data_IF_365653256925
#
_entry.id   IF_365653256925
#
_cell.length_a   1.000
_cell.length_b   1.000
_cell.length_c   1.000
_cell.angle_alpha   90.00
_cell.angle_beta   90.00
_cell.angle_gamma   90.00
#
_symmetry.space_group_name_H-M   'P 1'
#
loop_
_entity.id
_entity.type
_entity.pdbx_description
1 polymer ?
#
# COMPACT_ATOMS: atom_id res chain seq x y z
N UNK A 1 -16.37 -7.13 -27.69
CA UNK A 1 -14.97 -7.27 -28.50
C UNK A 1 -13.66 -7.86 -28.46
N UNK A 2 -13.35 -8.65 -28.34
CA UNK A 2 -12.40 -9.41 -28.43
C UNK A 2 -10.60 -8.86 -28.55
N UNK A 3 -10.54 -7.97 -27.47
CA UNK A 3 -9.03 -7.42 -27.05
C UNK A 3 -8.18 -8.46 -26.87
N UNK A 4 -7.70 -8.90 -27.94
CA UNK A 4 -6.45 -10.03 -27.90
C UNK A 4 -5.12 -9.08 -28.11
N UNK A 5 -4.93 -9.05 -26.13
CA UNK A 5 -3.80 -8.39 -26.11
C UNK A 5 -2.55 -9.47 -25.77
N UNK A 6 -1.61 -9.18 -26.58
CA UNK A 6 -0.04 -9.67 -25.89
C UNK A 6 0.18 -10.53 -25.05
N UNK A 7 0.13 -11.81 -24.83
CA UNK A 7 0.88 -12.57 -23.56
C UNK A 7 1.97 -12.85 -23.25
N UNK A 8 2.76 -12.61 -22.14
CA UNK A 8 3.62 -12.55 -21.78
C UNK A 8 4.23 -13.80 -20.19
N UNK A 9 4.76 -14.35 -21.02
CA UNK A 9 5.12 -15.65 -19.84
C UNK A 9 6.77 -15.56 -19.28
N UNK A 10 6.41 -15.51 -17.50
CA UNK A 10 7.37 -15.57 -16.31
C UNK A 10 7.70 -17.01 -16.43
N UNK A 11 9.20 -17.36 -17.29
CA UNK A 11 9.62 -18.77 -16.75
C UNK A 11 11.00 -18.62 -15.99
N UNK A 12 11.00 -19.75 -15.42
CA UNK A 12 12.18 -20.47 -15.02
C UNK A 12 12.11 -20.74 -13.57
N UNK A 13 13.58 -21.56 -12.76
CA UNK A 13 13.07 -22.33 -11.54
C UNK A 13 12.46 -22.26 -10.52
N UNK A 14 12.20 -22.37 -9.64
CA UNK A 14 11.63 -22.38 -8.32
C UNK A 14 12.63 -21.19 -7.65
N UNK A 15 12.40 -19.95 -6.52
CA UNK A 15 12.94 -19.11 -6.08
C UNK A 15 14.12 -17.90 -6.88
N UNK A 16 13.85 -17.99 -8.09
CA UNK A 16 14.16 -17.05 -9.44
C UNK A 16 14.32 -15.87 -9.35
N UNK A 17 13.18 -15.40 -8.39
CA UNK A 17 12.30 -14.02 -8.29
C UNK A 17 10.98 -13.94 -9.66
N UNK A 18 10.52 -15.12 -9.96
CA UNK A 18 9.69 -14.67 -10.95
C UNK A 18 8.32 -13.72 -10.47
N UNK A 19 7.87 -14.77 -9.23
CA UNK A 19 6.39 -13.67 -8.52
C UNK A 19 7.27 -12.26 -8.38
N UNK A 20 8.27 -11.92 -8.11
CA UNK A 20 8.93 -10.70 -7.24
C UNK A 20 8.70 -9.75 -8.83
N UNK A 21 9.29 -10.56 -9.64
CA UNK A 21 8.82 -9.76 -11.44
C UNK A 21 7.42 -9.44 -11.43
N UNK A 22 6.80 -10.88 -11.20
CA UNK A 22 5.20 -10.85 -11.69
C UNK A 22 4.65 -9.65 -10.83
N UNK A 23 4.87 -9.55 -9.83
CA UNK A 23 4.29 -8.39 -8.68
C UNK A 23 4.84 -7.19 -9.29
N UNK A 24 5.94 -7.28 -9.74
CA UNK A 24 6.52 -5.70 -9.62
C UNK A 24 6.42 -4.85 -11.30
N UNK A 25 6.06 -5.69 -12.55
CA UNK A 25 5.49 -5.22 -13.53
C UNK A 25 3.37 -5.61 -13.33
N UNK A 26 3.18 -5.69 -12.68
CA UNK A 26 2.06 -5.71 -12.04
C UNK A 26 1.51 -4.20 -11.31
N UNK A 27 2.53 -3.87 -10.27
CA UNK A 27 2.45 -2.35 -9.47
C UNK A 27 3.29 -1.44 -10.37
N UNK A 28 3.60 -1.40 -11.87
CA UNK A 28 4.30 -0.28 -12.75
C UNK A 28 3.16 -0.33 -12.74
N UNK A 29 2.06 0.60 -12.67
CA UNK A 29 0.42 1.66 -13.25
C UNK A 29 -0.55 0.70 -13.54
N UNK A 30 -1.22 0.89 -12.71
CA UNK A 30 -2.95 0.32 -13.24
C UNK A 30 -3.24 -0.77 -13.52
N UNK A 31 -3.06 -1.95 -13.00
CA UNK A 31 -3.27 -3.18 -13.40
C UNK A 31 -4.73 -3.20 -13.40
N UNK A 32 -5.81 -3.49 -14.33
CA UNK A 32 -7.04 -3.83 -14.24
C UNK A 32 -6.68 -5.14 -13.41
N UNK A 33 -7.55 -5.48 -12.97
CA UNK A 33 -7.27 -6.85 -12.17
C UNK A 33 -8.63 -7.78 -12.37
N UNK A 34 -8.68 -8.10 -13.59
CA UNK A 34 -9.58 -9.22 -13.56
C UNK A 34 -9.39 -10.19 -13.19
N UNK A 35 -10.28 -10.83 -12.18
CA UNK A 35 -9.98 -12.16 -11.76
C UNK A 35 -10.71 -13.34 -12.01
N UNK A 36 -10.52 -13.43 -13.66
CA UNK A 36 -11.00 -14.87 -14.47
C UNK A 36 -10.97 -15.76 -13.35
N UNK A 37 -12.05 -15.97 -12.56
CA UNK A 37 -12.11 -17.55 -11.96
C UNK A 37 -12.81 -18.76 -13.29
N UNK A 38 -11.67 -19.22 -13.87
CA UNK A 38 -11.84 -20.06 -14.72
C UNK A 38 -10.99 -21.17 -14.25
N UNK A 39 -11.84 -22.51 -13.59
CA UNK A 39 -11.72 -23.67 -13.28
C UNK A 39 -10.48 -24.14 -14.53
N UNK A 40 -9.68 -23.76 -13.67
CA UNK A 40 -8.10 -25.77 -13.39
C UNK A 40 -6.82 -24.63 -13.17
N UNK A 41 -6.56 -25.61 -11.87
CA UNK A 41 -5.28 -24.87 -11.27
C UNK A 41 -4.19 -24.78 -12.02
N UNK A 42 -3.63 -23.28 -11.57
CA UNK A 42 -1.96 -23.38 -11.73
C UNK A 42 -1.14 -22.20 -12.64
N UNK A 43 -2.36 -21.24 -13.01
CA UNK A 43 -1.77 -19.90 -13.65
C UNK A 43 -2.90 -18.98 -13.41
N UNK A 44 -1.47 -17.87 -12.87
CA UNK A 44 -2.71 -16.84 -12.43
C UNK A 44 -1.96 -15.62 -13.74
N UNK A 45 -3.19 -15.14 -13.87
CA UNK A 45 -2.96 -13.99 -15.18
C UNK A 45 -3.52 -12.68 -14.90
N UNK A 46 -2.64 -11.21 -15.53
CA UNK A 46 -3.11 -10.29 -14.91
C UNK A 46 -2.83 -9.38 -16.17
N UNK A 47 -3.66 -8.65 -16.15
CA UNK A 47 -3.29 -7.60 -17.31
C UNK A 47 -2.67 -6.49 -16.75
N UNK A 48 -1.13 -5.86 -17.63
CA UNK A 48 -0.42 -5.11 -17.14
C UNK A 48 -0.29 -4.10 -18.41
N UNK A 49 -0.12 -2.66 -17.63
CA UNK A 49 0.02 -1.62 -18.55
C UNK A 49 1.83 -1.23 -18.68
N UNK A 50 2.30 -1.25 -19.71
CA UNK A 50 4.35 -0.79 -19.55
C UNK A 50 4.45 0.54 -19.81
N UNK A 51 3.52 1.35 -20.51
CA UNK A 51 3.84 2.80 -20.83
C UNK A 51 2.13 3.47 -21.31
N UNK A 52 2.38 4.16 -21.71
CA UNK A 52 0.91 5.28 -22.40
C UNK A 52 0.54 4.20 -23.32
N UNK A 53 -0.56 3.48 -23.38
CA UNK A 53 -1.66 2.81 -24.02
C UNK A 53 -1.01 1.78 -24.67
N UNK A 54 0.22 1.07 -23.99
CA UNK A 54 0.36 -0.53 -24.06
C UNK A 54 0.23 -1.28 -23.14
N UNK A 55 -0.87 -2.28 -23.63
CA UNK A 55 -1.14 -3.32 -22.40
C UNK A 55 -1.02 -4.39 -22.84
N UNK A 56 -1.00 -5.63 -21.90
CA UNK A 56 -0.39 -6.92 -22.02
C UNK A 56 -0.89 -7.86 -21.12
N UNK A 57 -1.18 -8.66 -21.54
CA UNK A 57 -1.67 -10.27 -19.98
C UNK A 57 -0.08 -10.74 -20.17
N UNK A 58 0.33 -10.56 -18.77
CA UNK A 58 1.34 -11.54 -17.90
C UNK A 58 0.44 -12.93 -17.04
N UNK A 59 1.02 -14.05 -17.94
CA UNK A 59 0.49 -15.60 -17.17
C UNK A 59 2.32 -15.80 -15.83
N UNK A 60 1.63 -15.76 -14.89
CA UNK A 60 2.69 -16.31 -13.26
C UNK A 60 2.63 -17.94 -13.73
N UNK A 61 3.73 -18.35 -13.59
CA UNK A 61 3.68 -19.88 -13.61
C UNK A 61 4.48 -20.15 -11.98
N UNK A 62 4.37 -19.01 -11.27
CA UNK A 62 5.02 -19.24 -10.04
C UNK A 62 4.51 -20.39 -8.54
N UNK A 63 3.00 -20.14 -9.23
CA UNK A 63 1.93 -21.01 -8.23
C UNK A 63 1.61 -22.52 -8.24
N UNK A 64 2.63 -23.25 -8.66
CA UNK A 64 2.83 -24.62 -8.32
C UNK A 64 3.79 -24.72 -7.64
N UNK A 65 2.85 -25.86 -6.74
CA UNK A 65 3.70 -26.07 -5.35
C UNK A 65 4.73 -27.18 -5.91
N UNK A 66 5.96 -27.06 -5.89
CA UNK A 66 7.05 -28.41 -6.70
C UNK A 66 8.07 -28.79 -5.65
N UNK A 67 7.11 -28.97 -4.63
CA UNK A 67 7.54 -29.38 -2.96
C UNK A 67 7.86 -31.03 -3.20
N UNK A 68 8.04 -31.88 -4.69
CA UNK A 68 8.01 -33.55 -4.73
C UNK A 68 8.34 -33.37 -6.22
N UNK A 69 8.50 -33.28 -7.25
CA UNK A 69 8.15 -33.19 -8.66
C UNK A 69 9.70 -33.04 -9.36
N UNK A 70 9.83 -34.22 -10.35
CA UNK A 70 11.51 -33.98 -11.02
C UNK A 70 11.22 -32.53 -11.92
N UNK A 71 12.59 -32.50 -12.57
CA UNK A 71 12.52 -30.93 -13.49
C UNK A 71 12.01 -31.17 -14.41
N UNK A 72 11.53 -32.40 -14.68
CA UNK A 72 11.05 -32.91 -16.35
C UNK A 72 9.43 -32.19 -16.67
N UNK A 73 8.75 -32.35 -15.21
CA UNK A 73 7.15 -31.71 -15.03
C UNK A 73 7.52 -30.12 -14.90
N UNK A 74 8.59 -29.21 -14.77
CA UNK A 74 8.85 -28.11 -14.29
C UNK A 74 8.67 -27.98 -16.19
N UNK A 75 9.65 -28.58 -16.94
CA UNK A 75 10.28 -28.01 -18.10
C UNK A 75 9.04 -28.37 -18.69
N UNK A 76 8.23 -29.33 -19.09
CA UNK A 76 7.12 -29.66 -19.83
C UNK A 76 5.67 -28.54 -19.42
N UNK A 77 5.83 -28.04 -18.27
CA UNK A 77 4.36 -26.89 -17.55
C UNK A 77 4.93 -25.38 -18.36
N UNK A 78 6.29 -24.74 -18.24
CA UNK A 78 7.08 -23.76 -18.74
C UNK A 78 6.99 -23.99 -20.21
N UNK A 79 7.43 -24.70 -21.26
CA UNK A 79 6.58 -25.08 -22.97
C UNK A 79 5.70 -24.65 -23.02
N UNK A 80 4.41 -25.27 -21.74
CA UNK A 80 3.44 -25.17 -22.00
C UNK A 80 3.09 -23.60 -22.55
N UNK A 81 3.39 -23.12 -21.06
CA UNK A 81 3.30 -21.73 -21.13
C UNK A 81 3.79 -20.79 -22.01
N UNK A 82 5.09 -21.06 -22.53
CA UNK A 82 5.70 -20.45 -23.45
C UNK A 82 4.93 -20.34 -25.02
N UNK A 83 3.91 -21.99 -25.46
CA UNK A 83 3.30 -21.87 -26.52
C UNK A 83 2.30 -20.92 -26.50
N UNK A 84 1.53 -21.08 -25.31
CA UNK A 84 0.46 -19.86 -25.43
C UNK A 84 0.67 -18.61 -25.33
N UNK A 85 1.99 -18.24 -24.66
CA UNK A 85 2.34 -16.47 -24.63
C UNK A 85 2.93 -16.20 -26.04
N UNK A 86 2.64 -15.09 -26.38
CA UNK A 86 3.56 -14.13 -27.50
C UNK A 86 4.61 -13.55 -27.08
N UNK A 87 5.26 -13.47 -26.16
CA UNK A 87 6.75 -12.88 -25.51
C UNK A 87 6.91 -13.97 -24.30
N UNK A 88 8.24 -14.57 -24.47
CA UNK A 88 9.10 -15.35 -23.05
C UNK A 88 9.94 -14.71 -22.67
N UNK A 89 9.99 -14.56 -21.14
CA UNK A 89 10.82 -14.30 -20.48
C UNK A 89 11.51 -15.72 -19.28
N UNK A 90 12.55 -15.78 -19.86
CA UNK A 90 13.44 -16.96 -18.81
C UNK A 90 14.27 -16.39 -17.78
N UNK A 91 14.27 -16.82 -16.45
CA UNK A 91 14.74 -16.36 -15.40
C UNK A 91 15.52 -16.92 -14.36
N UNK A 92 16.68 -16.48 -14.41
CA UNK A 92 18.01 -17.10 -13.75
C UNK A 92 18.45 -16.47 -12.64
N UNK A 93 19.33 -17.25 -11.19
CA UNK A 93 19.17 -17.02 -10.55
C UNK A 93 21.34 -16.28 -10.93
N UNK A 94 21.20 -15.40 -10.68
CA UNK A 94 22.87 -14.57 -11.05
C UNK A 94 24.16 -14.76 -9.83
N UNK A 95 23.20 -15.07 -9.10
CA UNK A 95 24.32 -15.93 -7.57
C UNK A 95 24.98 -16.98 -8.02
N UNK A 96 24.12 -18.10 -8.73
CA UNK A 96 24.40 -18.95 -8.81
C UNK A 96 25.48 -19.47 -10.30
N UNK A 97 26.24 -20.44 -10.54
CA UNK A 97 26.44 -20.37 -12.22
C UNK A 97 25.29 -21.27 -12.72
N UNK A 98 25.50 -20.60 -13.82
CA UNK A 98 23.87 -21.90 -14.80
C UNK A 98 24.15 -23.19 -14.84
N UNK A 99 23.25 -24.13 -14.92
CA UNK A 99 22.83 -24.95 -14.71
C UNK A 99 22.35 -25.48 -16.16
N UNK A 100 23.06 -26.73 -16.22
CA UNK A 100 22.78 -27.73 -17.58
C UNK A 100 21.42 -27.65 -18.12
N UNK A 101 20.65 -28.13 -17.34
CA UNK A 101 18.98 -27.86 -17.42
C UNK A 101 18.32 -26.19 -17.22
N UNK A 102 19.28 -25.82 -16.97
CA UNK A 102 18.47 -24.15 -17.58
C UNK A 102 18.70 -23.55 -18.88
N UNK A 103 20.02 -24.38 -19.46
CA UNK A 103 20.42 -23.94 -20.66
C UNK A 103 19.71 -25.23 -21.91
N UNK A 104 19.13 -26.67 -21.18
CA UNK A 104 18.40 -27.42 -21.88
C UNK A 104 16.96 -26.78 -22.28
N UNK A 105 16.61 -26.33 -21.01
CA UNK A 105 15.24 -25.67 -21.13
C UNK A 105 15.12 -23.90 -22.01
N UNK A 106 15.98 -23.61 -21.65
CA UNK A 106 16.19 -22.38 -22.50
C UNK A 106 16.53 -22.43 -23.95
N UNK A 107 17.03 -23.68 -24.68
CA UNK A 107 16.96 -24.19 -26.52
C UNK A 107 15.82 -24.47 -26.51
N UNK A 108 15.31 -25.67 -25.80
CA UNK A 108 13.95 -25.89 -26.16
C UNK A 108 13.08 -24.67 -26.55
N UNK A 109 12.95 -23.19 -25.67
CA UNK A 109 12.37 -22.06 -25.60
C UNK A 109 12.75 -21.38 -26.94
N UNK A 110 13.93 -21.23 -27.17
CA UNK A 110 14.19 -20.87 -28.88
C UNK A 110 13.84 -21.46 -29.89
N UNK A 111 13.85 -22.58 -29.74
CA UNK A 111 12.91 -23.00 -30.71
C UNK A 111 11.34 -22.88 -31.09
N UNK A 112 10.64 -22.69 -30.31
CA UNK A 112 9.50 -22.00 -30.24
C UNK A 112 9.54 -20.49 -31.67
N UNK A 113 10.61 -20.37 -31.82
CA UNK A 113 10.85 -19.17 -32.62
C UNK A 113 9.81 -17.77 -32.17
N UNK A 114 9.28 -17.44 -30.43
CA UNK A 114 9.17 -16.49 -29.99
C UNK A 114 10.69 -15.35 -29.62
N UNK A 115 9.90 -14.26 -29.29
CA UNK A 115 10.96 -13.11 -28.44
C UNK A 115 10.95 -13.65 -27.23
N UNK A 116 12.38 -14.03 -26.98
CA UNK A 116 12.77 -14.66 -25.56
C UNK A 116 13.35 -13.89 -25.15
N UNK A 117 13.72 -13.28 -23.65
CA UNK A 117 14.69 -12.65 -23.30
C UNK A 117 15.27 -13.74 -22.07
N UNK A 118 16.58 -13.65 -21.98
CA UNK A 118 16.65 -14.05 -20.99
C UNK A 118 16.91 -13.28 -19.54
N UNK A 119 16.64 -12.98 -18.53
CA UNK A 119 16.95 -12.09 -17.50
C UNK A 119 17.86 -12.91 -15.87
N UNK A 120 18.67 -12.12 -15.63
CA UNK A 120 19.65 -12.92 -14.53
C UNK A 120 19.10 -11.74 -13.74
N UNK A 121 18.72 -12.45 -12.56
CA UNK A 121 17.94 -11.60 -11.42
C UNK A 121 19.10 -12.20 -10.30
N UNK A 122 18.75 -11.15 -9.02
CA UNK A 122 19.95 -10.97 -8.34
C UNK A 122 21.04 -10.19 -8.26
N UNK A 123 21.17 -9.49 -9.20
CA UNK A 123 22.73 -8.62 -9.74
C UNK A 123 22.21 -7.55 -8.64
N UNK A 124 22.54 -7.83 -7.20
CA UNK A 124 22.06 -6.97 -6.75
C UNK A 124 23.58 -5.71 -5.94
N UNK A 125 24.74 -5.95 -6.94
CA UNK A 125 25.82 -5.20 -6.49
C UNK A 125 26.80 -5.23 -7.63
N UNK A 126 27.28 -4.19 -8.13
CA UNK A 126 28.77 -4.55 -9.09
C UNK A 126 29.41 -5.45 -9.12
N UNK A 127 30.24 -6.24 -7.93
CA UNK A 127 30.80 -7.12 -7.73
C UNK A 127 29.91 -8.41 -8.42
N UNK A 128 28.87 -8.47 -8.30
CA UNK A 128 27.71 -9.31 -8.66
C UNK A 128 27.67 -9.66 -10.53
N UNK A 129 27.83 -8.49 -10.73
CA UNK A 129 27.57 -8.12 -12.36
C UNK A 129 28.89 -9.00 -12.99
N UNK A 130 29.96 -9.21 -12.69
CA UNK A 130 31.26 -10.06 -13.45
C UNK A 130 30.65 -10.94 -13.33
N UNK A 131 29.91 -11.63 -12.75
CA UNK A 131 29.21 -12.79 -12.52
C UNK A 131 28.11 -13.15 -13.97
N UNK A 132 27.53 -12.15 -14.26
CA UNK A 132 26.55 -12.08 -15.30
C UNK A 132 27.06 -12.24 -16.83
N UNK A 133 28.61 -12.21 -16.76
CA UNK A 133 29.15 -12.80 -18.34
C UNK A 133 29.23 -14.21 -18.20
N UNK A 134 28.88 -15.19 -17.32
CA UNK A 134 28.61 -16.67 -17.57
C UNK A 134 27.59 -17.03 -18.39
N UNK A 135 26.34 -15.99 -18.22
CA UNK A 135 25.23 -16.31 -18.79
C UNK A 135 24.94 -15.93 -20.67
N UNK A 136 26.39 -15.38 -20.60
CA UNK A 136 26.53 -15.14 -22.73
C UNK A 136 26.38 -16.87 -23.20
N UNK A 137 26.72 -17.49 -22.31
CA UNK A 137 27.12 -19.07 -22.63
C UNK A 137 25.34 -19.45 -23.57
N UNK A 138 24.33 -19.05 -22.63
CA UNK A 138 23.16 -19.07 -23.29
C UNK A 138 22.67 -19.39 -24.79
N UNK A 139 23.18 -17.76 -25.11
CA UNK A 139 23.20 -17.76 -26.89
C UNK A 139 21.88 -16.50 -26.71
N UNK A 140 21.76 -16.15 -25.48
CA UNK A 140 20.26 -15.46 -26.06
C UNK A 140 20.51 -13.89 -26.85
N UNK A 141 19.45 -13.42 -27.87
CA UNK A 141 19.29 -12.30 -28.47
C UNK A 141 19.27 -11.10 -27.48
N UNK A 142 18.60 -11.40 -26.44
CA UNK A 142 18.03 -10.51 -25.48
C UNK A 142 18.42 -11.07 -24.24
N UNK A 143 19.35 -9.89 -23.12
CA UNK A 143 19.93 -10.39 -21.96
C UNK A 143 19.60 -9.74 -20.76
N UNK A 144 19.17 -9.82 -19.92
CA UNK A 144 19.06 -8.28 -18.79
C UNK A 144 19.45 -8.60 -17.50
N UNK A 145 20.74 -8.51 -17.29
CA UNK A 145 20.88 -8.43 -15.60
C UNK A 145 19.83 -7.50 -15.00
N UNK A 146 19.25 -7.93 -14.01
CA UNK A 146 18.83 -7.32 -12.84
C UNK A 146 18.58 -7.94 -11.59
N UNK A 147 18.13 -6.69 -10.48
CA UNK A 147 17.99 -7.23 -9.47
C UNK A 147 16.31 -6.29 -8.95
N UNK A 148 15.71 -7.92 -9.02
CA UNK A 148 14.00 -7.02 -8.67
C UNK A 148 13.74 -6.40 -7.18
N UNK A 149 14.31 -7.20 -6.28
CA UNK A 149 14.54 -6.67 -4.83
C UNK A 149 15.08 -5.26 -4.79
N UNK A 150 15.63 -5.27 -5.31
CA UNK A 150 16.44 -3.34 -5.00
C UNK A 150 16.60 -2.70 -6.03
N UNK A 151 15.54 -2.99 -7.04
CA UNK A 151 15.04 -1.71 -8.47
C UNK A 151 16.16 -1.62 -9.13
N UNK A 152 17.40 -2.38 -9.82
CA UNK A 152 18.25 -2.47 -10.43
C UNK A 152 18.09 -2.64 -11.97
N UNK A 153 18.35 -2.08 -13.04
CA UNK A 153 18.65 -2.46 -14.00
C UNK A 153 17.35 -2.56 -15.09
N UNK A 154 16.32 -1.94 -14.70
CA UNK A 154 15.19 -2.38 -15.41
C UNK A 154 14.92 -1.87 -16.57
N UNK A 155 15.60 -0.20 -17.06
CA UNK A 155 15.56 0.61 -18.26
C UNK A 155 15.48 -0.32 -19.42
N UNK A 156 16.68 -1.05 -19.61
CA UNK A 156 16.45 -2.04 -21.31
C UNK A 156 15.77 -2.83 -21.14
N UNK A 157 15.36 -3.91 -19.65
CA UNK A 157 14.30 -4.41 -20.31
C UNK A 157 12.43 -4.00 -20.60
N UNK A 158 12.40 -3.12 -19.82
CA UNK A 158 11.52 -2.33 -20.40
C UNK A 158 11.22 -1.45 -22.02
N UNK A 159 12.26 -1.36 -22.06
CA UNK A 159 12.08 -0.85 -23.92
C UNK A 159 12.41 -1.82 -24.77
N UNK A 160 13.11 -3.36 -24.04
CA UNK A 160 12.76 -4.23 -24.87
C UNK A 160 11.09 -4.96 -24.94
N UNK A 161 10.39 -4.67 -24.15
CA UNK A 161 9.01 -4.69 -23.75
C UNK A 161 8.13 -4.15 -24.40
N UNK A 162 8.33 -2.95 -24.72
CA UNK A 162 7.90 -2.10 -25.11
C UNK A 162 7.79 -1.56 -26.95
N UNK A 163 9.11 -2.47 -27.27
CA UNK A 163 9.29 -2.75 -28.67
C UNK A 163 8.25 -3.47 -29.22
N UNK A 164 7.94 -4.50 -28.28
CA UNK A 164 7.58 -5.95 -28.64
C UNK A 164 6.02 -5.97 -28.53
N UNK A 165 5.53 -4.87 -27.37
CA UNK A 165 3.53 -4.78 -27.37
C UNK A 165 3.06 -3.60 -28.37
N UNK A 166 2.53 -3.63 -29.20
CA UNK A 166 2.11 -2.65 -29.90
C UNK A 166 1.52 -1.58 -29.05
N UNK A 167 1.41 -0.20 -29.40
CA UNK A 167 0.49 0.76 -28.72
C UNK A 167 -0.75 0.31 -28.78
N UNK A 168 -2.50 0.54 -28.08
CA UNK A 168 -3.44 0.38 -28.43
C UNK A 168 -4.32 1.56 -29.29
N UNK A 169 -4.29 1.16 -30.35
CA UNK A 169 -5.11 1.48 -31.45
C UNK A 169 -6.14 2.67 -30.68
N UNK A 170 -6.26 4.04 -30.55
CA UNK A 170 -6.39 5.12 -30.48
C UNK A 170 -7.79 5.28 -31.28
N UNK A 171 -9.31 4.69 -30.61
CA UNK A 171 -10.05 4.56 -31.43
C UNK A 171 -10.46 6.27 -32.00
N UNK A 172 -10.80 6.76 -33.09
CA UNK A 172 -10.84 8.30 -33.63
C UNK A 172 -11.32 9.00 -32.19
N UNK A 173 -11.40 10.04 -31.41
CA UNK A 173 -12.07 10.83 -31.00
C UNK A 173 -13.70 11.09 -31.19
N UNK A 174 -14.36 10.78 -31.26
CA UNK A 174 -15.74 11.34 -31.68
C UNK A 174 -16.07 12.58 -30.97
N UNK A 175 -15.72 13.45 -32.26
CA UNK A 175 -16.43 14.91 -31.69
C UNK A 175 -17.68 14.89 -31.42
N UNK A 176 -17.49 15.22 -30.04
CA UNK A 176 -19.05 15.68 -29.40
C UNK A 176 -18.87 17.00 -29.82
N UNK A 177 -19.84 17.36 -30.71
CA UNK A 177 -20.20 18.57 -30.38
C UNK A 177 -20.99 19.56 -29.45
N UNK A 178 -20.44 20.36 -29.45
CA UNK A 178 -20.67 21.15 -27.93
C UNK A 178 -22.28 21.59 -27.86
N UNK A 179 -23.12 20.79 -27.13
CA UNK A 179 -23.97 21.10 -26.41
C UNK A 179 -23.63 21.14 -25.35
N UNK A 180 -24.25 22.88 -25.26
CA UNK A 180 -24.49 23.47 -23.85
C UNK A 180 -25.71 23.15 -23.01
N UNK A 181 -25.86 22.53 -21.96
CA UNK A 181 -26.85 21.68 -21.44
C UNK A 181 -27.04 20.21 -21.06
N UNK A 182 -25.98 19.69 -20.49
CA UNK A 182 -26.02 18.94 -19.23
C UNK A 182 -25.04 18.56 -18.44
N UNK A 183 -25.63 18.41 -17.23
CA UNK A 183 -24.49 18.48 -16.34
C UNK A 183 -23.65 17.47 -15.89
N UNK A 184 -22.63 17.35 -17.01
CA UNK A 184 -21.48 15.91 -17.20
C UNK A 184 -21.12 15.46 -15.97
N UNK A 185 -21.43 15.62 -14.57
CA UNK A 185 -20.69 15.47 -13.15
C UNK A 185 -21.80 14.75 -12.86
N UNK A 186 -23.04 14.89 -12.99
CA UNK A 186 -24.38 14.30 -12.27
C UNK A 186 -24.61 12.88 -12.31
N UNK A 187 -24.01 11.84 -13.12
CA UNK A 187 -24.57 10.47 -13.15
C UNK A 187 -23.08 9.82 -12.04
N UNK A 188 -21.52 10.96 -12.24
CA UNK A 188 -20.57 10.58 -11.78
C UNK A 188 -20.14 10.78 -10.39
N UNK A 189 -21.44 12.09 -9.73
CA UNK A 189 -21.95 12.16 -8.24
C UNK A 189 -22.92 11.18 -7.81
N UNK A 190 -23.39 10.83 -8.52
CA UNK A 190 -24.43 9.97 -7.92
C UNK A 190 -24.26 8.66 -7.94
N UNK A 191 -23.26 7.89 -8.22
CA UNK A 191 -22.28 7.04 -7.90
C UNK A 191 -21.80 6.72 -6.95
N UNK A 192 -20.92 7.93 -6.73
CA UNK A 192 -20.25 8.42 -5.32
C UNK A 192 -21.27 8.22 -4.66
N UNK A 193 -22.29 8.89 -4.53
CA UNK A 193 -23.50 9.44 -3.33
C UNK A 193 -24.13 7.72 -2.59
N UNK A 194 -24.22 6.59 -3.26
CA UNK A 194 -24.68 5.87 -3.11
C UNK A 194 -23.82 4.47 -2.31
N UNK A 195 -22.79 4.87 -1.55
CA UNK A 195 -22.19 4.13 -0.86
C UNK A 195 -23.16 3.44 0.62
N UNK A 196 -23.21 2.73 0.61
CA UNK A 196 -23.79 2.51 1.65
C UNK A 196 -23.56 2.86 2.92
N UNK A 197 -24.14 4.04 3.63
CA UNK A 197 -23.71 4.25 4.91
C UNK A 197 -23.32 2.53 5.86
N UNK A 198 -22.20 2.34 6.55
CA UNK A 198 -22.41 1.15 7.28
C UNK A 198 -23.30 1.70 8.61
N UNK A 199 -24.31 0.43 8.91
CA UNK A 199 -25.28 0.78 10.05
C UNK A 199 -24.46 0.42 11.06
N UNK A 200 -23.34 0.59 11.16
CA UNK A 200 -22.62 0.84 12.66
C UNK A 200 -21.49 1.67 13.06
N UNK A 201 -21.65 2.80 12.60
CA UNK A 201 -21.07 4.09 12.09
C UNK A 201 -20.69 4.67 13.64
N UNK A 202 -20.76 3.63 15.16
CA UNK A 202 -20.49 4.18 15.82
C UNK A 202 -19.38 3.51 17.37
N UNK A 203 -19.06 2.11 16.17
CA UNK A 203 -18.36 1.64 16.87
C UNK A 203 -17.07 2.00 16.11
N UNK A 204 -16.04 2.40 17.68
CA UNK A 204 -14.44 2.38 16.61
C UNK A 204 -13.41 1.99 17.31
N UNK A 205 -13.06 0.75 16.46
CA UNK A 205 -11.83 -0.17 16.53
C UNK A 205 -10.47 0.56 16.59
N UNK A 206 -9.75 -0.02 18.13
CA UNK A 206 -8.46 0.93 18.24
C UNK A 206 -7.84 -0.17 18.95
N UNK A 207 -6.21 -0.05 17.88
CA UNK A 207 -5.13 -0.96 18.22
C UNK A 207 -3.79 -0.32 18.95
N UNK A 208 -3.92 -0.49 20.24
CA UNK A 208 -2.65 -0.72 21.16
C UNK A 208 -1.37 -1.01 20.86
N UNK A 209 -0.38 -0.49 19.92
CA UNK A 209 0.89 -0.97 19.09
C UNK A 209 2.07 0.07 20.61
N UNK A 210 3.22 -0.89 20.05
CA UNK A 210 4.51 -0.23 20.06
C UNK A 210 5.21 -1.02 20.84
N UNK A 211 6.75 -1.32 21.44
CA UNK A 211 7.24 -2.05 21.86
C UNK A 211 6.77 -2.87 23.14
N UNK A 212 8.05 -4.20 23.48
CA UNK A 212 7.63 -4.42 24.44
C UNK A 212 8.03 -3.33 26.13
N UNK A 213 7.21 -3.66 27.00
CA UNK A 213 7.61 -2.87 28.20
C UNK A 213 7.35 -1.12 27.99
N UNK A 214 6.18 -0.60 26.69
CA UNK A 214 6.38 0.80 26.86
C UNK A 214 4.99 0.62 27.84
N UNK A 215 4.36 -0.14 27.94
CA UNK A 215 3.62 0.42 29.23
C UNK A 215 1.84 0.07 28.53
N UNK A 216 1.91 -0.90 27.17
CA UNK A 216 0.50 -1.41 26.81
C UNK A 216 -0.18 -1.92 27.56
N UNK A 217 -0.29 -2.56 28.17
CA UNK A 217 -1.51 -3.30 29.31
C UNK A 217 -1.63 -2.64 30.41
N UNK A 218 -0.87 -1.77 31.20
CA UNK A 218 -0.80 -0.93 31.66
C UNK A 218 -1.87 0.66 31.28
N UNK A 219 -1.77 0.55 30.29
CA UNK A 219 -2.62 1.51 29.65
C UNK A 219 -4.07 1.26 29.05
N UNK A 220 -3.99 0.34 28.55
CA UNK A 220 -5.61 -0.79 28.68
C UNK A 220 -6.15 -1.21 30.01
N UNK A 221 -5.59 -1.59 31.05
CA UNK A 221 -6.04 -1.47 32.08
C UNK A 221 -6.46 -0.53 33.42
N UNK A 222 -5.88 1.33 32.30
CA UNK A 222 -5.99 2.04 33.03
C UNK A 222 -7.42 2.80 32.23
N UNK A 223 -7.32 2.70 30.97
CA UNK A 223 -8.60 3.29 30.42
C UNK A 223 -9.71 2.27 30.61
N UNK A 224 -9.97 1.13 30.70
CA UNK A 224 -10.70 -0.23 31.11
C UNK A 224 -11.21 0.45 33.13
N UNK A 225 -10.54 0.73 33.61
CA UNK A 225 -10.89 1.12 35.57
C UNK A 225 -11.29 2.55 35.09
N UNK A 226 -11.27 3.46 34.32
CA UNK A 226 -11.63 5.06 34.30
C UNK A 226 -13.42 5.07 33.76
N UNK A 227 -13.78 3.99 33.08
CA UNK A 227 -15.04 3.40 32.75
C UNK A 227 -16.13 3.09 34.00
N UNK A 228 -15.16 2.20 34.36
CA UNK A 228 -15.83 2.07 35.77
C UNK A 228 -15.97 2.63 36.81
N UNK A 229 -15.71 3.82 36.60
CA UNK A 229 -15.27 5.07 37.51
C UNK A 229 -17.10 6.29 37.37
N UNK A 230 -17.40 5.73 35.52
CA UNK A 230 -18.42 7.09 34.87
C UNK A 230 -19.43 6.56 34.84
N UNK A 231 -19.59 5.03 34.59
CA UNK A 231 -21.01 4.14 34.42
C UNK A 231 -21.27 3.13 35.25
N UNK A 232 -22.41 3.28 36.46
CA UNK A 232 -23.15 2.16 37.11
C UNK A 232 -23.71 0.90 36.26
N UNK A 233 -23.71 0.00 36.63
CA UNK A 233 -24.90 -1.42 36.25
C UNK A 233 -25.41 -1.41 35.16
N UNK A 234 -24.73 -1.87 34.05
CA UNK A 234 -25.63 -2.45 33.36
C UNK A 234 -24.54 -3.75 32.68
N UNK A 235 -24.75 -5.12 32.71
CA UNK A 235 -24.09 -6.03 32.61
C UNK A 235 -24.55 -6.55 31.46
N UNK A 236 -24.16 -7.02 30.39
CA UNK A 236 -24.41 -7.79 29.24
C UNK A 236 -24.25 -7.08 27.94
N UNK A 237 -23.31 -8.03 27.28
CA UNK A 237 -23.73 -8.61 25.84
C UNK A 237 -22.09 -9.34 25.63
N UNK A 238 -22.24 -10.28 24.97
CA UNK A 238 -21.40 -11.38 24.41
C UNK A 238 -20.54 -11.11 23.63
N UNK A 239 -19.10 -9.87 23.97
CA UNK A 239 -18.01 -9.94 23.19
C UNK A 239 -17.00 -11.34 22.50
N UNK A 240 -16.45 -11.52 21.81
CA UNK A 240 -15.20 -11.92 21.78
C UNK A 240 -14.39 -12.30 22.78
N UNK A 241 -13.98 -13.38 22.95
CA UNK A 241 -13.37 -13.55 24.36
C UNK A 241 -11.60 -12.60 23.67
N UNK A 242 -11.84 -11.86 23.36
CA UNK A 242 -10.28 -11.25 22.32
C UNK A 242 -10.27 -10.01 22.69
N UNK A 243 -11.26 -9.29 22.47
CA UNK A 243 -11.73 -8.03 22.53
C UNK A 243 -12.40 -6.97 23.70
N UNK A 244 -12.05 -5.88 24.22
CA UNK A 244 -12.23 -5.03 24.94
C UNK A 244 -13.15 -4.10 24.80
N UNK A 245 -14.09 -3.74 25.17
CA UNK A 245 -15.20 -2.07 24.93
C UNK A 245 -15.26 -1.16 26.32
N UNK A 246 -15.14 -0.57 25.54
CA UNK A 246 -15.78 0.66 26.37
C UNK A 246 -16.81 1.64 25.34
N UNK A 247 -18.07 1.68 26.09
CA UNK A 247 -19.13 3.53 25.88
C UNK A 247 -18.37 4.29 26.35
N UNK A 248 -17.95 5.21 25.96
CA UNK A 248 -17.15 6.71 25.92
C UNK A 248 -18.15 7.94 24.69
N UNK A 249 -18.80 8.49 25.73
CA UNK A 249 -19.80 9.67 24.59
C UNK A 249 -20.98 8.65 23.87
N UNK A 250 -21.07 9.25 22.60
CA UNK A 250 -22.03 8.54 21.84
C UNK A 250 -21.27 7.43 21.03
N UNK A 251 -20.01 6.93 21.59
CA UNK A 251 -19.15 6.05 20.78
C UNK A 251 -18.74 4.80 21.31
N UNK A 252 -18.94 3.35 20.74
CA UNK A 252 -18.57 2.26 21.43
C UNK A 252 -16.80 2.07 20.46
N UNK A 253 -16.21 2.27 21.88
CA UNK A 253 -14.96 2.01 21.75
C UNK A 253 -14.15 0.49 21.88
N UNK A 254 -13.92 -0.33 20.79
CA UNK A 254 -13.63 -1.42 21.04
C UNK A 254 -11.94 -1.70 20.59
N UNK A 255 -10.91 -2.16 21.78
CA UNK A 255 -9.88 -2.48 22.02
C UNK A 255 -8.94 -4.01 21.13
N UNK A 256 -9.11 -4.24 20.14
CA UNK A 256 -8.62 -5.07 19.13
C UNK A 256 -7.53 -5.97 19.68
N UNK A 257 -7.26 -7.70 19.66
CA UNK A 257 -6.02 -8.13 20.29
C UNK A 257 -5.91 -7.74 21.90
N UNK A 258 -6.82 -7.78 22.54
CA UNK A 258 -6.65 -7.43 24.24
C UNK A 258 -5.84 -8.71 24.99
N UNK A 259 -6.46 -9.75 24.84
CA UNK A 259 -5.56 -11.30 24.96
C UNK A 259 -4.25 -10.94 24.83
N UNK A 260 -3.80 -10.56 23.80
CA UNK A 260 -2.32 -10.83 23.15
C UNK A 260 -1.67 -9.46 24.15
N UNK A 261 -2.03 -8.57 24.46
CA UNK A 261 -1.59 -7.50 25.08
C UNK A 261 -1.75 -7.79 26.49
N UNK A 262 -2.51 -8.74 27.02
CA UNK A 262 -2.32 -9.15 28.64
C UNK A 262 -1.10 -10.15 28.92
N UNK A 263 -1.18 -11.40 27.87
CA UNK A 263 -0.29 -12.48 27.77
C UNK A 263 1.38 -12.26 27.79
N UNK A 264 1.58 -11.02 27.30
CA UNK A 264 3.19 -10.37 26.96
C UNK A 264 4.34 -10.89 28.27
N UNK A 265 3.72 -11.02 29.46
CA UNK A 265 4.33 -10.96 30.66
C UNK A 265 5.22 -11.69 31.08
N UNK A 266 5.59 -12.84 29.66
CA UNK A 266 6.70 -13.94 29.46
C UNK A 266 7.19 -14.67 28.02
N UNK A 267 6.77 -13.94 27.15
CA UNK A 267 7.63 -14.37 26.04
C UNK A 267 9.04 -13.44 25.73
N UNK A 268 10.60 -13.90 25.93
CA UNK A 268 11.48 -13.19 25.37
C UNK A 268 12.14 -13.92 23.74
N UNK A 269 11.70 -13.39 23.10
CA UNK A 269 12.47 -14.01 21.81
C UNK A 269 11.46 -13.98 20.82
N UNK A 270 11.91 -13.22 19.35
CA UNK A 270 11.45 -13.06 18.16
C UNK A 270 10.49 -11.92 17.66
N UNK A 271 11.58 -10.90 17.30
CA UNK A 271 11.50 -9.81 17.02
C UNK A 271 10.19 -9.30 15.57
N UNK A 272 10.18 -10.64 15.02
CA UNK A 272 10.01 -11.33 13.14
C UNK A 272 8.15 -11.35 13.43
N UNK A 273 8.02 -12.51 14.90
CA UNK A 273 6.91 -12.19 15.22
C UNK A 273 5.80 -11.19 15.50
N UNK A 274 6.51 -10.48 16.48
CA UNK A 274 6.29 -9.20 16.55
C UNK A 274 5.63 -8.35 15.64
N UNK A 275 6.34 -7.96 14.48
CA UNK A 275 5.30 -7.13 13.47
C UNK A 275 4.51 -7.79 12.80
N UNK A 276 4.41 -9.19 12.42
CA UNK A 276 3.20 -10.07 11.84
C UNK A 276 1.69 -9.83 12.28
N UNK A 277 2.37 -10.26 14.06
CA UNK A 277 0.77 -9.79 14.84
C UNK A 277 0.51 -8.79 15.04
N UNK A 278 1.47 -7.28 14.87
CA UNK A 278 0.98 -6.20 14.61
C UNK A 278 -0.12 -5.83 13.55
N UNK A 279 0.43 -6.57 12.27
CA UNK A 279 -0.43 -6.14 11.16
C UNK A 279 -1.38 -6.81 11.01
N UNK A 280 -1.66 -8.08 11.90
CA UNK A 280 -3.38 -8.64 11.99
C UNK A 280 -3.94 -7.75 12.66
N UNK A 281 -3.19 -7.18 13.51
CA UNK A 281 -4.12 -6.20 14.65
C UNK A 281 -4.87 -5.13 13.84
N UNK A 282 -3.72 -4.53 13.17
CA UNK A 282 -3.96 -3.07 12.26
C UNK A 282 -4.61 -3.38 11.47
N UNK A 283 -4.97 -4.55 10.36
CA UNK A 283 -6.28 -4.83 9.41
C UNK A 283 -7.02 -4.84 10.12
N UNK A 284 -7.73 -5.12 11.43
CA UNK A 284 -9.00 -4.72 12.24
C UNK A 284 -9.38 -3.45 13.26
N UNK A 285 -8.40 -2.48 13.19
CA UNK A 285 -8.39 -1.37 13.40
C UNK A 285 -8.87 -0.21 12.55
N UNK A 286 -9.02 0.90 12.95
CA UNK A 286 -9.30 2.21 12.46
C UNK A 286 -8.56 3.04 13.11
N UNK A 287 -8.08 2.97 14.58
CA UNK A 287 -6.87 3.64 14.88
C UNK A 287 -5.66 3.06 15.65
N UNK A 288 -5.00 3.41 15.32
CA UNK A 288 -3.39 3.19 15.84
C UNK A 288 -3.40 4.20 17.42
N UNK A 289 -3.35 3.49 18.35
CA UNK A 289 -2.17 4.21 19.77
C UNK A 289 -0.29 3.64 19.48
N UNK A 290 -0.06 4.38 18.69
CA UNK A 290 1.88 4.22 19.41
C UNK A 290 1.69 4.76 20.49
N UNK A 291 2.46 3.54 21.36
CA UNK A 291 3.52 3.74 22.70
C UNK A 291 4.48 3.97 22.36
N UNK A 292 5.28 5.08 23.11
CA UNK A 292 6.56 5.43 23.25
C UNK A 292 7.26 5.66 24.80
N UNK A 293 7.95 4.64 25.05
CA UNK A 293 8.83 5.16 26.31
C UNK A 293 8.67 5.90 26.65
N UNK A 294 8.39 7.64 27.20
CA UNK A 294 9.53 8.41 27.50
C UNK A 294 11.01 8.73 28.15
N UNK A 295 11.12 7.61 28.59
CA UNK A 295 12.47 7.47 29.03
C UNK A 295 13.49 6.74 28.45
N UNK A 296 13.81 6.21 27.20
CA UNK A 296 14.26 5.50 26.25
C UNK A 296 14.25 6.40 24.68
N UNK A 297 12.81 7.14 24.47
CA UNK A 297 13.17 7.56 23.28
C UNK A 297 12.11 6.67 21.93
N UNK A 298 12.18 7.37 21.12
CA UNK A 298 12.41 6.85 19.76
C UNK A 298 13.43 5.58 19.19
N UNK A 299 12.58 3.82 19.36
CA UNK A 299 13.73 3.30 18.68
C UNK A 299 13.68 2.93 17.40
N UNK A 300 14.56 2.02 16.49
CA UNK A 300 14.45 1.09 15.41
C UNK A 300 13.31 0.83 14.94
N UNK A 301 12.73 -0.29 16.35
CA UNK A 301 11.69 -0.93 16.66
C UNK A 301 10.32 -0.14 16.38
N UNK A 302 10.01 0.95 16.82
CA UNK A 302 9.20 1.52 17.02
C UNK A 302 9.35 2.59 15.87
N UNK A 303 9.94 3.05 14.79
CA UNK A 303 9.63 3.62 13.28
C UNK A 303 9.09 2.32 12.90
N UNK A 304 9.95 0.96 12.63
CA UNK A 304 9.05 0.06 11.79
C UNK A 304 7.63 0.00 12.12
N UNK A 305 7.16 -0.53 13.64
CA UNK A 305 5.62 -0.30 13.82
C UNK A 305 5.25 0.96 13.07
N UNK A 306 5.56 2.09 13.98
CA UNK A 306 5.26 3.21 13.37
C UNK A 306 4.54 3.51 11.83
N UNK A 307 5.63 2.32 10.66
CA UNK A 307 5.73 2.60 9.00
C UNK A 307 4.67 1.23 9.11
N UNK A 308 3.95 0.47 9.55
CA UNK A 308 2.71 -0.05 9.67
C UNK A 308 1.59 0.63 9.89
N UNK A 309 1.55 1.63 10.59
CA UNK A 309 0.78 2.66 10.80
C UNK A 309 0.26 3.37 9.38
N UNK A 310 1.22 3.65 8.64
CA UNK A 310 1.53 4.71 7.44
C UNK A 310 1.20 3.57 6.38
N UNK A 311 1.28 2.41 6.24
CA UNK A 311 1.47 1.32 5.03
C UNK A 311 -0.47 0.77 5.05
N UNK A 312 -0.91 0.46 6.28
CA UNK A 312 -2.42 0.83 7.18
C UNK A 312 -3.63 1.90 6.65
N UNK A 313 -2.45 2.93 6.18
CA UNK A 313 -3.77 4.23 6.09
C UNK A 313 -4.21 4.18 7.51
N UNK A 314 -4.18 4.17 8.65
CA UNK A 314 -4.52 4.01 9.80
C UNK A 314 -4.94 6.01 10.40
N UNK A 315 -5.82 5.82 11.10
CA UNK A 315 -6.08 6.99 11.99
C UNK A 315 -4.86 6.74 12.95
N UNK A 316 -3.90 7.29 13.31
CA UNK A 316 -3.04 7.80 14.43
C UNK A 316 -3.07 8.64 15.52
N UNK A 317 -2.55 8.21 16.60
CA UNK A 317 -2.17 8.81 18.11
C UNK A 317 -1.29 8.67 18.66
N UNK A 318 0.04 9.04 18.74
CA UNK A 318 1.46 8.93 19.74
C UNK A 318 1.25 9.53 20.91
N UNK A 319 1.39 8.16 21.44
CA UNK A 319 1.63 8.30 23.35
C UNK A 319 2.41 8.20 23.86
N UNK A 320 2.91 9.20 24.59
CA UNK A 320 4.42 9.40 24.99
C UNK A 320 3.60 8.45 27.20
N UNK A 321 4.67 7.15 27.32
CA UNK A 321 4.26 6.83 28.64
C UNK A 321 5.37 7.14 29.25
N UNK A 322 4.91 6.87 30.77
CA UNK A 322 6.35 7.25 32.00
C UNK A 322 6.95 8.15 31.70
N UNK A 323 5.74 9.36 31.38
CA UNK A 323 6.23 10.80 31.57
C UNK A 323 6.74 11.20 33.23
N UNK A 324 5.75 10.34 33.98
CA UNK A 324 6.41 10.70 35.18
C UNK A 324 7.86 10.67 35.50
N UNK A 325 8.72 9.30 34.82
CA UNK A 325 10.04 9.38 35.50
C UNK A 325 10.80 9.41 34.09
N UNK A 326 10.70 10.57 33.30
CA UNK A 326 11.17 11.12 31.85
C UNK A 326 12.95 11.34 32.03
N UNK A 327 12.70 12.05 33.61
CA UNK A 327 14.19 12.03 33.81
C UNK A 327 13.96 14.22 33.52
N UNK A 328 15.16 14.38 33.03
CA UNK A 328 15.22 16.40 33.00
C UNK A 328 14.56 16.71 31.44
N UNK A 329 14.25 15.87 30.60
CA UNK A 329 13.49 16.50 29.02
C UNK A 329 12.55 17.22 29.21
N UNK A 330 12.36 17.71 28.49
CA UNK A 330 10.92 18.82 28.58
C UNK A 330 10.31 18.37 27.64
N UNK A 331 9.12 18.61 27.94
CA UNK A 331 8.19 18.44 26.34
C UNK A 331 8.45 18.17 24.84
N UNK A 332 8.74 19.63 24.54
CA UNK A 332 9.42 20.68 23.57
C UNK A 332 10.46 19.64 22.58
N UNK A 333 11.33 19.54 23.42
CA UNK A 333 12.49 18.04 23.13
C UNK A 333 11.92 16.93 22.87
N UNK A 334 11.11 16.15 23.83
CA UNK A 334 10.68 14.97 23.62
C UNK A 334 9.71 15.17 21.86
N UNK A 335 8.98 16.14 21.76
CA UNK A 335 8.42 16.16 20.43
C UNK A 335 9.22 16.60 19.21
N UNK A 336 10.04 17.53 19.62
CA UNK A 336 11.14 17.41 18.58
C UNK A 336 12.02 16.27 17.94
N UNK A 337 12.66 15.95 18.91
CA UNK A 337 13.21 14.50 18.55
C UNK A 337 11.96 13.31 17.74
N UNK A 338 10.27 13.25 18.36
CA UNK A 338 9.63 12.31 18.06
C UNK A 338 9.38 12.65 16.07
N UNK A 339 9.33 13.95 16.37
CA UNK A 339 9.11 14.69 15.14
C UNK A 339 9.66 13.96 13.82
N UNK A 340 11.36 14.32 14.68
CA UNK A 340 12.51 14.23 13.57
C UNK A 340 12.65 12.15 13.53
N UNK A 341 12.03 11.90 13.92
CA UNK A 341 12.58 10.14 14.16
C UNK A 341 11.11 9.80 13.14
N UNK A 342 10.01 10.03 13.65
CA UNK A 342 8.52 9.69 13.01
C UNK A 342 8.23 10.84 11.75
N UNK A 343 8.74 10.97 10.78
CA UNK A 343 8.53 12.32 10.13
C UNK A 343 7.30 11.55 8.73
N UNK A 344 6.98 10.38 8.66
CA UNK A 344 5.69 10.07 7.59
C UNK A 344 4.58 10.50 8.88
N UNK A 345 5.08 10.14 10.12
CA UNK A 345 3.25 10.51 11.00
C UNK A 345 3.63 11.81 11.14
N UNK A 346 3.45 12.64 10.47
CA UNK A 346 3.43 14.48 10.73
C UNK A 346 2.55 14.85 11.18
N UNK A 347 0.97 13.86 10.57
CA UNK A 347 -0.25 14.17 10.99
C UNK A 347 -0.92 13.63 12.45
N UNK A 348 0.03 12.78 13.14
CA UNK A 348 -0.73 12.02 14.48
C UNK A 348 -0.29 13.15 15.73
N UNK A 349 -1.50 13.27 16.09
CA UNK A 349 -1.41 14.12 17.47
C UNK A 349 -0.15 13.86 18.46
N UNK A 350 0.81 14.28 19.15
CA UNK A 350 1.11 13.88 20.49
C UNK A 350 0.26 13.83 21.68
N UNK A 351 0.71 12.67 22.60
CA UNK A 351 -0.17 12.68 24.14
C UNK A 351 0.96 12.03 25.26
N UNK A 352 1.66 12.82 26.53
CA UNK A 352 2.33 12.59 27.24
C UNK A 352 1.28 12.51 28.11
N UNK A 353 1.60 10.67 28.21
CA UNK A 353 0.64 10.14 29.67
C UNK A 353 1.43 9.68 31.01
N UNK A 354 0.85 9.09 32.17
CA UNK A 354 1.83 8.03 32.86
C UNK A 354 0.53 6.96 32.79
N UNK A 355 0.75 5.81 32.61
CA UNK A 355 -0.58 5.06 32.75
C UNK A 355 -0.34 4.09 33.73
N UNK A 356 0.42 4.42 34.95
CA UNK A 356 0.69 3.97 36.22
C UNK A 356 -0.04 4.92 37.20
N UNK A 357 0.21 6.30 36.98
CA UNK A 357 -0.26 7.29 38.01
C UNK A 357 -1.88 7.61 37.41
N UNK A 358 -1.71 7.16 36.28
CA UNK A 358 -3.30 7.72 35.76
C UNK A 358 -3.61 9.17 34.74
N UNK A 359 -2.22 9.74 34.94
CA UNK A 359 -2.14 11.09 34.13
C UNK A 359 -2.23 11.65 33.16
N UNK A 360 -3.14 11.94 32.97
CA UNK A 360 -3.76 12.18 31.25
C UNK A 360 -4.27 11.10 30.41
N UNK A 361 -4.65 9.63 31.15
CA UNK A 361 -5.03 8.80 30.43
C UNK A 361 -6.59 8.76 29.98
N UNK A 362 -7.53 10.01 30.46
CA UNK A 362 -8.75 10.16 30.43
C UNK A 362 -8.85 10.81 28.78
N UNK A 363 -7.63 11.75 28.71
CA UNK A 363 -7.69 12.84 27.37
C UNK A 363 -7.25 11.96 26.08
N UNK A 364 -7.06 10.34 26.32
CA UNK A 364 -6.88 9.49 25.22
C UNK A 364 -8.20 9.09 24.33
N UNK A 365 -9.16 8.67 25.52
CA UNK A 365 -10.85 8.64 25.04
C UNK A 365 -10.92 9.44 23.88
N UNK A 366 -11.08 10.90 24.53
CA UNK A 366 -11.70 12.44 23.32
C UNK A 366 -10.74 11.88 22.14
N UNK A 367 -9.61 11.95 22.24
CA UNK A 367 -8.70 12.01 21.07
C UNK A 367 -9.15 10.51 20.20
N UNK A 368 -9.11 9.97 20.81
CA UNK A 368 -9.75 8.46 19.62
C UNK A 368 -11.13 9.28 18.96
N UNK A 369 -12.24 9.66 19.97
CA UNK A 369 -13.33 10.20 19.35
C UNK A 369 -12.88 11.51 18.32
N UNK A 370 -12.39 12.16 18.46
CA UNK A 370 -12.21 13.26 18.22
C UNK A 370 -11.35 12.82 16.27
N UNK A 371 -10.80 12.09 16.52
CA UNK A 371 -9.62 11.17 15.19
C UNK A 371 -10.18 10.72 14.32
N UNK A 372 -11.42 9.80 14.83
CA UNK A 372 -12.91 8.99 14.44
C UNK A 372 -13.17 9.77 13.52
N UNK A 373 -13.67 10.98 14.59
CA UNK A 373 -15.02 12.10 13.67
C UNK A 373 -14.11 12.70 12.65
N UNK A 374 -12.49 13.27 12.30
CA UNK A 374 -12.09 13.47 11.51
C UNK A 374 -11.44 12.62 10.18
N UNK A 375 -11.65 11.30 10.61
CA UNK A 375 -11.35 10.00 9.79
C UNK A 375 -12.56 9.56 9.45
N UNK A 376 -13.42 9.96 9.69
CA UNK A 376 -15.10 9.85 8.79
C UNK A 376 -15.25 11.06 8.16
N UNK A 377 -14.62 12.00 8.56
CA UNK A 377 -15.29 13.57 7.42
C UNK A 377 -15.44 13.13 6.33
N UNK A 378 -16.58 14.15 5.78
CA UNK A 378 -16.36 13.76 4.18
C UNK A 378 -16.35 15.39 3.92
N UNK A 379 -15.51 16.17 2.97
CA UNK A 379 -15.54 17.18 1.85
C UNK A 379 -16.27 17.36 1.41
N UNK A 380 -17.03 18.77 1.62
CA UNK A 380 -18.38 19.24 0.18
C UNK A 380 -17.74 19.47 -0.98
N UNK A 381 -17.85 18.36 -1.85
CA UNK A 381 -16.93 19.10 -3.37
C UNK A 381 -16.77 20.04 -3.98
N UNK A 382 -18.10 20.93 -3.44
CA UNK A 382 -17.72 22.69 -3.77
C UNK A 382 -16.28 22.75 -2.88
N UNK A 383 -16.46 23.00 -2.05
CA UNK A 383 -15.26 23.19 -1.38
C UNK A 383 -14.18 22.81 -1.54
N UNK A 384 -13.69 21.81 -1.38
CA UNK A 384 -12.92 20.87 -1.81
C UNK A 384 -12.40 21.40 -3.20
N UNK A 385 -12.86 22.08 -4.75
CA UNK A 385 -12.70 22.29 -5.41
C UNK A 385 -12.35 23.54 -5.35
N UNK A 386 -12.83 24.45 -4.50
CA UNK A 386 -12.23 25.83 -4.39
C UNK A 386 -10.64 25.61 -3.92
N UNK A 387 -11.14 25.18 -2.73
CA UNK A 387 -9.50 24.79 -2.43
C UNK A 387 -8.72 24.30 -3.34
N UNK A 388 -8.76 23.56 -3.80
CA UNK A 388 -7.81 22.95 -5.05
C UNK A 388 -7.18 24.08 -5.84
N UNK A 389 -8.20 24.94 -6.52
CA UNK A 389 -8.00 26.34 -7.23
C UNK A 389 -7.18 26.96 -6.69
N UNK A 390 -7.47 27.47 -5.31
CA UNK A 390 -6.70 28.53 -4.92
C UNK A 390 -5.26 28.21 -4.48
N UNK A 391 -5.29 26.81 -4.13
CA UNK A 391 -3.74 26.04 -3.99
C UNK A 391 -3.44 26.18 -5.23
N UNK A 392 -3.51 25.86 -6.85
CA UNK A 392 -3.24 26.08 -8.28
C UNK A 392 -2.83 27.84 -8.42
N UNK A 393 -3.79 28.52 -7.87
CA UNK A 393 -3.78 30.00 -8.10
C UNK A 393 -2.10 30.25 -7.20
N UNK A 394 -1.98 29.70 -6.45
CA UNK A 394 -0.68 30.68 -5.11
C UNK A 394 0.58 29.76 -5.87
N UNK A 395 0.74 28.51 -6.21
CA UNK A 395 1.47 27.48 -7.27
C UNK A 395 1.58 26.97 -7.96
N UNK A 396 1.15 27.35 -9.18
CA UNK A 396 1.38 26.47 -10.62
C UNK A 396 1.74 24.96 -10.19
N UNK A 397 0.77 23.96 -10.76
CA UNK A 397 1.33 22.82 -11.68
C UNK A 397 2.68 22.74 -12.54
N UNK A 398 3.85 22.07 -11.92
CA UNK A 398 5.22 22.10 -12.70
C UNK A 398 4.97 21.25 -13.80
N UNK A 399 5.21 22.16 -15.23
CA UNK A 399 5.20 21.36 -16.56
C UNK A 399 6.22 20.16 -16.58
N UNK A 400 5.92 18.94 -17.00
CA UNK A 400 7.32 18.08 -17.03
C UNK A 400 6.94 17.82 -18.55
N UNK A 401 8.65 17.98 -18.78
CA UNK A 401 9.35 18.12 -20.07
C UNK A 401 8.33 18.86 -21.27
N UNK A 402 8.25 19.53 -20.74
CA UNK A 402 6.93 21.01 -21.26
C UNK A 402 5.37 20.45 -21.43
N UNK A 403 5.28 19.92 -20.97
CA UNK A 403 3.83 18.98 -21.37
C UNK A 403 2.87 19.73 -19.86
N UNK A 404 1.80 20.15 -20.25
CA UNK A 404 1.21 21.22 -19.17
C UNK A 404 0.04 19.96 -18.68
N UNK A 405 0.15 19.91 -17.25
CA UNK A 405 -0.52 19.29 -16.41
C UNK A 405 -1.73 20.21 -15.96
N UNK A 406 -2.85 19.60 -15.99
CA UNK A 406 -4.01 20.43 -15.77
C UNK A 406 -5.24 20.18 -14.51
N UNK A 407 -5.06 20.14 -13.33
CA UNK A 407 -6.12 19.54 -12.60
C UNK A 407 -7.46 20.28 -12.66
N UNK A 408 -8.49 19.51 -13.05
CA UNK A 408 -9.47 20.22 -13.77
C UNK A 408 -10.80 19.95 -12.73
N UNK A 409 -10.73 19.07 -11.50
CA UNK A 409 -11.87 18.34 -10.68
C UNK A 409 -10.96 17.74 -9.50
N UNK A 410 -11.50 17.85 -8.44
CA UNK A 410 -11.36 17.06 -7.63
C UNK A 410 -12.46 16.78 -6.36
N UNK A 411 -12.46 15.26 -6.01
CA UNK A 411 -13.43 14.50 -5.46
C UNK A 411 -13.00 13.87 -3.95
N UNK A 412 -13.68 13.72 -2.84
CA UNK A 412 -13.07 13.24 -1.99
C UNK A 412 -14.33 11.52 -2.38
N UNK A 413 -13.68 10.39 -2.98
CA UNK A 413 -14.53 8.96 -3.17
C UNK A 413 -14.29 7.99 -1.88
N UNK A 414 -13.28 8.19 -1.14
CA UNK A 414 -13.46 7.44 0.19
C UNK A 414 -13.31 7.86 1.50
N UNK A 415 -13.83 7.61 2.11
CA UNK A 415 -13.47 7.95 3.68
C UNK A 415 -13.13 6.69 4.62
N UNK A 416 -12.71 6.65 5.53
CA UNK A 416 -12.13 5.49 6.88
C UNK A 416 -10.97 4.78 5.65
N UNK A 417 -10.26 5.36 5.86
CA UNK A 417 -9.35 6.91 5.13
C UNK A 417 -10.16 7.37 4.35
N UNK A 418 -9.34 8.84 4.61
CA UNK A 418 -10.04 9.68 3.71
C UNK A 418 -9.19 9.90 2.02
N UNK A 419 -9.90 9.48 1.05
CA UNK A 419 -9.31 9.36 -0.38
C UNK A 419 -10.05 10.50 -1.33
N UNK A 420 -8.65 11.34 -1.89
CA UNK A 420 -9.29 12.44 -2.57
C UNK A 420 -8.78 12.07 -4.03
N UNK A 421 -9.48 11.91 -4.99
CA UNK A 421 -9.21 12.15 -6.86
C UNK A 421 -9.33 13.14 -7.26
N UNK A 422 -8.02 13.64 -7.76
CA UNK A 422 -7.64 14.79 -8.67
C UNK A 422 -7.71 14.12 -10.25
N UNK A 423 -8.56 14.63 -10.88
CA UNK A 423 -8.92 14.54 -11.85
C UNK A 423 -8.37 15.35 -13.04
N UNK A 424 -7.23 14.94 -13.79
CA UNK A 424 -5.71 15.62 -14.71
C UNK A 424 -6.04 15.18 -15.68
N UNK A 425 -5.63 15.51 -16.89
CA UNK A 425 -5.20 15.74 -18.18
C UNK A 425 -4.16 14.61 -18.49
N UNK A 426 -3.41 14.99 -17.45
CA UNK A 426 -2.12 13.53 -17.51
C UNK A 426 -1.28 13.34 -16.10
N UNK A 427 -2.00 12.00 -15.55
CA UNK A 427 -2.07 11.78 -14.25
C UNK A 427 -0.61 11.31 -13.81
N UNK A 428 0.52 10.73 -14.72
CA UNK A 428 1.59 10.63 -14.34
C UNK A 428 2.64 11.33 -14.62
N UNK A 429 2.56 12.87 -15.18
CA UNK A 429 3.34 14.09 -14.79
C UNK A 429 3.14 14.72 -13.85
N UNK A 430 2.25 14.59 -12.48
CA UNK A 430 1.66 14.97 -11.50
C UNK A 430 2.49 14.69 -10.69
N UNK A 431 3.41 15.37 -10.65
CA UNK A 431 4.92 14.88 -9.34
C UNK A 431 4.37 14.86 -7.95
N UNK A 432 4.63 13.86 -6.94
CA UNK A 432 4.57 13.62 -5.67
C UNK A 432 4.48 14.79 -4.96
N UNK A 433 5.99 15.83 -5.10
CA UNK A 433 5.98 16.69 -4.41
C UNK A 433 4.93 18.03 -4.70
N UNK A 434 3.87 17.75 -5.86
CA UNK A 434 2.91 18.51 -5.88
C UNK A 434 1.87 18.18 -5.41
N UNK A 435 1.32 17.04 -5.38
CA UNK A 435 0.23 15.67 -4.46
C UNK A 435 0.79 16.36 -3.23
N UNK A 436 1.91 16.31 -2.27
CA UNK A 436 2.27 16.94 -1.26
C UNK A 436 1.91 17.81 -0.47
N UNK A 437 2.16 19.47 -1.43
CA UNK A 437 1.67 20.22 -1.71
C UNK A 437 0.09 20.71 -1.23
N UNK A 438 -0.09 19.93 -2.57
CA UNK A 438 -1.94 19.71 -2.17
C UNK A 438 -2.39 19.46 -1.35
N UNK A 439 -1.74 18.36 -0.21
CA UNK A 439 -1.85 17.50 0.89
C UNK A 439 -2.12 18.67 1.78
N UNK A 440 -0.66 19.54 2.01
CA UNK A 440 -0.36 20.66 3.15
C UNK A 440 -1.55 21.61 3.12
N UNK A 441 -1.83 21.69 1.71
CA UNK A 441 -3.13 23.12 1.54
C UNK A 441 -4.05 22.82 2.05
N UNK A 442 -4.84 21.48 1.40
CA UNK A 442 -5.82 20.74 2.03
C UNK A 442 -5.96 20.57 3.61
N UNK A 443 -4.90 20.27 4.72
CA UNK A 443 -4.75 19.82 5.53
C UNK A 443 -4.71 21.67 6.48
N UNK A 444 -4.40 22.11 5.89
CA UNK A 444 -4.16 24.04 6.53
C UNK A 444 -6.23 24.44 6.67
N UNK A 445 -7.41 24.14 5.66
CA UNK A 445 -8.24 24.37 5.72
C UNK A 445 -8.94 23.32 6.02
N UNK A 446 -9.15 21.91 6.13
CA UNK A 446 -9.73 21.50 7.17
C UNK A 446 -8.64 20.39 7.72
N UNK A 447 -9.72 20.25 8.89
CA UNK A 447 -8.29 19.47 10.08
C UNK A 447 -8.86 17.99 10.01
N UNK A 448 -7.83 17.49 9.25
CA UNK A 448 -7.16 16.07 9.52
C UNK A 448 -6.44 15.65 10.21
N UNK A 449 -5.97 16.39 11.42
CA UNK A 449 -5.25 16.00 12.70
C UNK A 449 -5.09 14.64 12.78
N UNK A 450 -3.94 13.90 13.24
CA UNK A 450 -4.80 12.51 13.48
C UNK A 450 -4.73 11.59 12.41
N UNK A 451 -5.04 12.04 11.20
CA UNK A 451 -5.70 11.02 10.02
C UNK A 451 -4.87 11.36 8.92
N UNK A 452 -4.65 9.88 8.13
CA UNK A 452 -4.10 10.07 6.66
C UNK A 452 -4.77 10.78 5.83
N UNK A 453 -4.57 11.52 4.58
CA UNK A 453 -4.75 12.30 3.69
C UNK A 453 -4.21 11.39 2.16
N UNK A 454 -5.08 10.65 1.73
CA UNK A 454 -4.85 10.43 0.43
C UNK A 454 -4.79 10.53 -0.84
N UNK A 455 -4.30 11.33 -1.34
CA UNK A 455 -4.92 12.12 -2.67
C UNK A 455 -4.08 10.97 -3.97
N UNK A 456 -4.65 10.92 -5.06
CA UNK A 456 -4.42 9.91 -6.21
C UNK A 456 -4.97 10.62 -7.33
N UNK A 457 -3.82 10.76 -8.21
CA UNK A 457 -4.42 11.79 -9.78
C UNK A 457 -4.83 10.49 -10.69
N UNK A 458 -6.22 10.89 -11.60
CA UNK A 458 -7.08 10.09 -12.63
C UNK A 458 -7.00 10.67 -13.51
N UNK A 459 -7.33 9.95 -14.84
CA UNK A 459 -7.84 10.10 -15.81
C UNK A 459 -9.43 10.54 -15.54
N UNK A 460 -9.97 11.41 -16.66
CA UNK A 460 -11.56 11.51 -16.67
C UNK A 460 -11.82 10.43 -17.11
N UNK A 461 -12.83 9.55 -16.25
CA UNK A 461 -13.73 8.09 -16.54
C UNK A 461 -13.05 7.09 -16.41
N UNK A 462 -12.04 7.03 -15.58
CA UNK A 462 -11.60 5.87 -14.42
C UNK A 462 -12.19 5.45 -13.51
N UNK A 463 -12.84 4.08 -13.08
CA UNK A 463 -13.68 3.40 -11.89
C UNK A 463 -12.75 3.83 -10.94
N UNK A 464 -13.25 3.82 -9.55
CA UNK A 464 -12.35 3.95 -8.84
C UNK A 464 -13.03 2.48 -8.08
N UNK A 465 -11.87 1.73 -8.10
CA UNK A 465 -11.95 0.28 -7.15
C UNK A 465 -11.59 0.52 -6.12
N UNK A 466 -12.37 -0.45 -5.08
CA UNK A 466 -12.04 -0.48 -3.33
C UNK A 466 -11.01 -1.03 -3.21
N UNK A 467 -9.75 -1.40 -4.09
CA UNK A 467 -8.57 -2.01 -3.93
C UNK A 467 -7.62 -1.00 -3.99
N UNK A 468 -7.78 0.10 -4.70
CA UNK A 468 -5.88 0.62 -4.41
C UNK A 468 -5.08 0.51 -3.50
N UNK A 469 -4.66 -0.81 -3.21
CA UNK A 469 -3.90 -1.00 -1.99
C UNK A 469 -2.12 -0.67 -2.50
N UNK A 470 -1.72 0.08 -2.32
CA UNK A 470 -0.39 1.08 -2.55
C UNK A 470 0.72 -0.37 -2.07
#
# INVERSE_FOLDING_TARGET
MDNNLKKVAILGRPNVGKSSLFNRLARQRDAITSDMSGTTRDVKKRVVTISENRDFEVLDTGGIDYSSELFSKVAEFSLRAAKEADIVIYMVDGKKLPEEEDRELFYQLQELNKPLALVVNKIDNDKEEEKYWNFFEFGAEATFPMSVSHNRYFNDFYKWLEELIPPREESEPLELEASDEADPFGEFISDINDTPQDEDDNEIRVAIIGRVNTGKSSLLNALLQEERSVVSDVAGTTIDPIDESIEYKDSKITFVDTAGIRRRGKIVGIEKYALGRTEAMLEKADIALLMIDATTGVMELDERIAGLIEKFRMGALIVINKWDIRGEKSYEEAVEDIRDELKFLHYAPLITISAKTGMRVHKILDQIVDIYGRYKQRIPTSQLNDTVREAISRHHVPSHHGAVVKIKFATQYQTKPPKIALIVNRPNFLHFSYIRYLSNYIRSKFDFEGVPLDIVARKRGERFEEDDEF
#
